data_IF_319528118302
#
_entry.id   IF_319528118302
#
_cell.length_a   1.000
_cell.length_b   1.000
_cell.length_c   1.000
_cell.angle_alpha   90.00
_cell.angle_beta   90.00
_cell.angle_gamma   90.00
#
_symmetry.space_group_name_H-M   'P 1'
#
loop_
_entity.id
_entity.type
_entity.pdbx_description
1 polymer ?
#
# COMPACT_ATOMS: atom_id res chain seq x y z
N UNK A 1 -38.11 -2.40 -8.31
CA UNK A 1 -37.17 -3.55 -9.24
C UNK A 1 -36.14 -3.55 -8.24
N UNK A 2 -35.64 -5.14 -7.61
CA UNK A 2 -34.69 -5.08 -7.01
C UNK A 2 -33.07 -5.50 -8.21
N UNK A 3 -32.36 -4.66 -8.17
CA UNK A 3 -31.61 -5.12 -9.35
C UNK A 3 -30.70 -6.66 -8.41
N UNK A 4 -30.58 -7.32 -9.62
CA UNK A 4 -29.22 -8.66 -8.90
C UNK A 4 -28.23 -8.12 -9.44
N UNK A 5 -27.18 -7.79 -8.07
CA UNK A 5 -25.66 -7.29 -8.40
C UNK A 5 -24.60 -8.47 -8.28
N UNK A 6 -23.96 -8.96 -9.33
CA UNK A 6 -23.26 -10.01 -8.68
C UNK A 6 -22.00 -9.32 -7.77
N UNK A 7 -21.54 -10.26 -6.94
CA UNK A 7 -20.76 -9.88 -5.79
C UNK A 7 -19.56 -10.73 -6.32
N UNK A 8 -18.04 -10.26 -5.84
CA UNK A 8 -16.76 -11.09 -6.07
C UNK A 8 -16.91 -11.81 -4.54
N UNK A 9 -16.49 -13.23 -4.94
CA UNK A 9 -16.49 -14.30 -3.72
C UNK A 9 -15.30 -14.88 -3.96
N UNK A 10 -14.88 -15.01 -4.45
CA UNK A 10 -13.05 -15.92 -4.77
C UNK A 10 -12.29 -14.94 -6.00
N UNK A 11 -11.04 -14.73 -5.56
CA UNK A 11 -10.18 -14.29 -6.99
C UNK A 11 -9.03 -15.63 -6.58
N UNK A 12 -8.58 -15.91 -7.42
CA UNK A 12 -7.34 -16.89 -7.36
C UNK A 12 -5.96 -16.46 -7.89
N UNK A 13 -4.50 -16.51 -7.74
CA UNK A 13 -3.71 -15.75 -8.04
C UNK A 13 -3.10 -14.84 -7.09
N UNK A 14 -1.83 -14.71 -7.29
CA UNK A 14 -0.99 -13.22 -6.67
C UNK A 14 -0.12 -13.10 -7.68
N UNK A 15 -0.55 -11.29 -7.00
CA UNK A 15 0.66 -10.61 -8.14
C UNK A 15 2.17 -10.17 -8.06
N UNK A 16 2.71 -11.07 -8.16
CA UNK A 16 4.06 -11.28 -7.87
C UNK A 16 4.88 -10.00 -8.20
N UNK A 17 4.90 -9.13 -9.01
CA UNK A 17 5.29 -7.61 -9.56
C UNK A 17 4.81 -6.74 -8.27
N UNK A 18 4.54 -6.85 -7.48
CA UNK A 18 4.31 -5.70 -6.25
C UNK A 18 4.74 -6.21 -5.14
N UNK A 19 5.66 -5.00 -4.54
CA UNK A 19 6.85 -5.24 -3.50
C UNK A 19 5.64 -5.56 -2.05
N UNK A 20 6.36 -6.40 -1.43
CA UNK A 20 5.86 -6.10 -0.29
C UNK A 20 4.51 -7.38 0.05
N UNK A 21 4.42 -8.01 -0.90
CA UNK A 21 2.97 -8.60 -1.59
C UNK A 21 2.46 -9.46 -0.57
N UNK A 22 2.72 -10.18 0.71
CA UNK A 22 2.44 -11.19 1.96
C UNK A 22 2.25 -10.62 2.39
N UNK A 23 1.36 -10.26 3.44
CA UNK A 23 1.19 -10.23 4.77
C UNK A 23 0.61 -11.17 5.86
N UNK A 24 1.08 -11.07 6.85
CA UNK A 24 0.03 -12.22 7.88
C UNK A 24 -0.80 -10.84 8.96
N UNK A 25 -2.20 -10.91 9.07
CA UNK A 25 -2.81 -9.90 9.25
C UNK A 25 -3.25 -10.52 10.56
N UNK A 26 -3.38 -11.88 11.15
CA UNK A 26 -3.22 -12.54 11.72
C UNK A 26 -2.55 -14.24 11.89
N UNK A 27 -2.92 -15.02 13.16
CA UNK A 27 -2.90 -16.55 12.38
C UNK A 27 -3.36 -16.90 11.28
N UNK A 28 -4.53 -16.51 11.29
CA UNK A 28 -5.76 -17.67 9.91
C UNK A 28 -5.84 -16.44 8.99
N UNK A 29 -5.23 -15.44 8.60
CA UNK A 29 -5.64 -14.14 7.81
C UNK A 29 -4.13 -13.70 7.43
N UNK A 30 -4.41 -14.13 6.13
CA UNK A 30 -3.08 -13.20 5.10
C UNK A 30 -3.96 -12.45 4.49
N UNK A 31 -2.80 -11.40 4.10
CA UNK A 31 -3.39 -10.41 3.07
C UNK A 31 -2.38 -10.36 1.84
N UNK A 32 -2.76 -10.06 0.31
CA UNK A 32 -2.43 -10.20 -0.77
C UNK A 32 -2.68 -9.64 -2.00
N UNK A 33 -2.40 -8.83 -2.50
CA UNK A 33 -2.58 -8.16 -4.32
C UNK A 33 -3.30 -9.00 -5.24
N UNK A 34 -3.88 -9.12 -5.54
CA UNK A 34 -4.66 -10.31 -6.66
C UNK A 34 -5.86 -9.21 -7.65
N UNK A 35 -5.24 -9.42 -8.73
CA UNK A 35 -6.22 -8.26 -10.07
C UNK A 35 -5.61 -6.89 -9.17
N UNK A 36 -6.73 -6.06 -9.40
CA UNK A 36 -6.92 -4.53 -8.73
C UNK A 36 -7.37 -4.91 -7.31
N UNK A 37 -7.27 -5.92 -6.67
CA UNK A 37 -7.74 -6.00 -5.74
C UNK A 37 -6.70 -6.13 -4.07
N UNK A 38 -6.96 -6.08 -3.30
CA UNK A 38 -5.85 -6.42 -1.43
C UNK A 38 -6.94 -8.07 -1.26
N UNK A 39 -6.84 -8.64 -1.15
CA UNK A 39 -7.23 -10.08 -0.25
C UNK A 39 -6.81 -9.90 1.02
N UNK A 40 -7.67 -10.02 1.52
CA UNK A 40 -8.13 -10.62 3.33
C UNK A 40 -8.61 -12.48 2.97
N UNK A 41 -7.70 -13.06 3.03
CA UNK A 41 -8.12 -14.96 3.06
C UNK A 41 -7.75 -14.54 4.33
N UNK A 42 -8.76 -15.80 4.94
CA UNK A 42 -8.62 -16.45 6.08
C UNK A 42 -8.54 -17.72 6.00
N UNK A 43 -7.17 -18.91 6.12
CA UNK A 43 -7.03 -19.67 5.56
C UNK A 43 -7.93 -21.11 5.77
N UNK A 44 -8.10 -20.75 7.30
CA UNK A 44 -8.73 -22.04 7.58
C UNK A 44 -10.25 -22.35 7.15
N UNK A 45 -10.88 -20.95 7.46
CA UNK A 45 -12.42 -21.13 6.88
C UNK A 45 -12.57 -20.89 5.11
N UNK A 46 -11.76 -20.59 4.92
CA UNK A 46 -11.10 -20.59 2.91
C UNK A 46 -12.38 -19.67 2.58
N UNK A 47 -12.27 -18.49 3.15
CA UNK A 47 -13.45 -17.24 2.96
C UNK A 47 -12.29 -16.13 2.72
N UNK A 48 -13.02 -15.50 1.69
CA UNK A 48 -11.55 -13.92 0.96
C UNK A 48 -12.64 -13.14 1.21
N UNK A 49 -12.09 -11.70 1.34
CA UNK A 49 -12.98 -10.38 1.65
C UNK A 49 -12.00 -9.73 0.96
N UNK A 50 -12.57 -8.67 0.11
CA UNK A 50 -11.60 -7.39 -1.05
C UNK A 50 -11.58 -6.13 -0.32
N UNK A 51 -10.58 -5.71 -0.60
CA UNK A 51 -9.99 -4.37 -0.47
C UNK A 51 -9.99 -3.91 -1.38
N UNK A 52 -10.95 -3.17 -2.06
CA UNK A 52 -10.42 -2.73 -3.72
C UNK A 52 -9.75 -1.67 -3.93
N UNK A 53 -8.78 -1.42 -4.43
CA UNK A 53 -7.74 -0.66 -5.46
C UNK A 53 -8.59 0.55 -5.83
N UNK A 54 -8.10 1.94 -5.74
CA UNK A 54 -8.79 2.92 -6.39
C UNK A 54 -9.33 2.74 -7.62
N UNK A 55 -9.99 3.47 -7.72
CA UNK A 55 -11.06 4.06 -9.27
C UNK A 55 -10.48 3.99 -10.94
N UNK A 56 -9.84 3.56 -11.52
CA UNK A 56 -9.33 3.71 -12.41
C UNK A 56 -7.61 3.52 -12.07
N UNK A 57 -6.98 2.94 -11.10
CA UNK A 57 -5.87 2.05 -10.78
C UNK A 57 -5.40 1.78 -12.24
N UNK A 58 -4.35 2.11 -12.76
CA UNK A 58 -3.77 1.18 -13.78
C UNK A 58 -2.77 -0.15 -13.16
N UNK A 59 -2.63 -0.23 -12.00
CA UNK A 59 -1.93 -1.62 -11.23
C UNK A 59 -1.46 -0.88 -9.83
N UNK A 60 -1.25 -2.39 -8.95
CA UNK A 60 -1.01 -2.01 -7.13
C UNK A 60 0.77 -1.93 -7.45
N UNK A 61 1.62 -1.18 -7.02
CA UNK A 61 3.20 -1.29 -7.19
C UNK A 61 3.78 -1.83 -5.90
N UNK A 62 3.50 -1.19 -4.89
CA UNK A 62 3.76 -1.66 -3.41
C UNK A 62 2.80 -1.40 -2.27
N UNK A 63 2.90 -2.28 -1.28
CA UNK A 63 2.13 -2.76 -0.18
C UNK A 63 3.01 -2.34 1.04
N UNK A 64 2.25 -1.99 2.30
CA UNK A 64 3.10 -1.67 3.81
C UNK A 64 1.80 -1.74 5.09
N UNK A 65 1.80 -2.99 5.60
CA UNK A 65 0.58 -2.81 6.96
C UNK A 65 1.60 -2.28 7.79
N UNK A 66 1.02 -1.63 8.70
CA UNK A 66 0.68 -0.95 9.84
C UNK A 66 1.61 -1.59 11.04
N UNK A 67 2.35 -1.92 11.51
CA UNK A 67 3.32 -2.51 12.56
C UNK A 67 1.77 -2.91 13.93
N UNK A 68 0.94 -2.19 13.99
CA UNK A 68 -0.65 -1.88 14.67
C UNK A 68 -1.51 -2.88 14.16
N UNK A 69 -1.14 -3.23 12.71
CA UNK A 69 -2.50 -3.94 11.82
C UNK A 69 -3.32 -3.48 11.71
N UNK A 70 -3.89 -2.44 11.92
CA UNK A 70 -4.64 -1.37 11.33
C UNK A 70 -4.56 -0.66 10.15
N UNK A 71 -3.65 -0.26 9.69
CA UNK A 71 -3.59 -0.01 8.48
C UNK A 71 -2.80 -0.37 7.46
N UNK A 72 -3.34 -0.62 6.30
CA UNK A 72 -2.75 -0.84 4.91
C UNK A 72 -2.60 -0.18 4.10
N UNK A 73 -1.37 0.60 3.64
CA UNK A 73 -0.72 1.41 2.60
C UNK A 73 -0.44 0.73 1.45
N UNK A 74 -1.25 0.87 0.15
CA UNK A 74 -1.33 0.66 -1.02
C UNK A 74 -0.98 1.55 -2.01
N UNK A 75 0.39 1.14 -2.95
CA UNK A 75 1.15 2.28 -3.80
C UNK A 75 -0.30 1.79 -4.99
N UNK A 76 -0.56 3.11 -5.87
CA UNK A 76 -1.10 2.88 -7.44
C UNK A 76 -0.37 4.11 -8.25
N UNK A 77 -0.73 3.81 -9.39
CA UNK A 77 -0.63 4.61 -10.61
C UNK A 77 -2.25 4.79 -11.20
N UNK A 78 -2.73 5.84 -10.64
CA UNK A 78 -4.30 6.30 -10.73
C UNK A 78 -4.36 7.20 -11.70
N UNK A 79 -4.81 6.89 -13.22
CA UNK A 79 -4.77 7.87 -14.17
C UNK A 79 -3.67 8.70 -14.46
N UNK A 80 -2.42 7.74 -14.63
CA UNK A 80 -1.27 8.15 -14.63
C UNK A 80 -0.53 8.91 -13.88
N UNK A 81 -1.24 8.78 -12.51
CA UNK A 81 -0.59 9.65 -11.47
C UNK A 81 -0.12 8.92 -10.16
N UNK A 82 0.76 8.81 -9.32
CA UNK A 82 1.24 8.02 -8.20
C UNK A 82 0.30 8.22 -7.18
N UNK A 83 -0.34 7.43 -6.54
CA UNK A 83 -1.00 7.49 -5.36
C UNK A 83 -0.62 6.76 -4.20
N UNK A 84 -0.80 7.00 -2.80
CA UNK A 84 -0.28 6.25 -2.04
C UNK A 84 -1.61 6.08 -1.20
N UNK A 85 -2.66 4.68 -1.34
CA UNK A 85 -4.18 5.19 -0.47
C UNK A 85 -3.70 4.12 0.68
N UNK A 86 -4.38 4.66 2.19
CA UNK A 86 -4.30 3.93 3.20
C UNK A 86 -5.60 3.56 3.62
N UNK A 87 -5.55 2.22 3.91
CA UNK A 87 -6.95 1.68 4.17
C UNK A 87 -6.89 1.66 5.69
N UNK A 88 -8.34 0.95 6.11
CA UNK A 88 -8.38 0.76 7.60
C UNK A 88 -8.83 -0.60 7.78
N UNK A 89 -7.88 -1.18 8.08
CA UNK A 89 -8.63 -3.17 8.17
C UNK A 89 -9.71 -3.62 9.12
N UNK A 90 -9.60 -2.42 10.23
CA UNK A 90 -10.82 -2.99 11.25
C UNK A 90 -11.78 -2.92 11.20
N UNK A 91 -12.18 -2.07 9.80
CA UNK A 91 -13.65 -1.86 9.07
C UNK A 91 -13.78 -3.15 8.32
N UNK A 92 -14.97 -3.54 8.12
CA UNK A 92 -15.89 -4.46 7.15
C UNK A 92 -16.80 -3.75 6.57
N UNK A 93 -16.79 -3.57 5.25
CA UNK A 93 -15.61 -3.70 4.55
C UNK A 93 -14.63 -2.18 4.79
N UNK A 94 -13.45 -3.24 4.31
CA UNK A 94 -12.34 -2.21 5.03
C UNK A 94 -12.52 -0.65 3.80
N UNK A 95 -12.15 -0.03 5.04
CA UNK A 95 -12.75 2.17 4.72
C UNK A 95 -11.38 2.51 4.45
N UNK A 96 -11.82 3.03 3.02
CA UNK A 96 -10.53 4.10 2.90
C UNK A 96 -10.13 5.34 3.64
N UNK A 97 -9.20 5.43 4.06
CA UNK A 97 -9.21 6.11 5.50
C UNK A 97 -8.11 7.72 4.51
N UNK A 98 -7.22 7.98 3.84
CA UNK A 98 -6.20 8.59 3.09
C UNK A 98 -5.61 8.31 1.98
N UNK A 99 -5.94 9.58 1.04
CA UNK A 99 -5.15 9.13 -0.40
C UNK A 99 -3.65 10.53 -0.04
N UNK A 100 -2.36 9.47 -0.32
CA UNK A 100 -1.06 10.63 -0.65
C UNK A 100 -0.91 11.32 -1.47
N UNK A 101 -1.31 11.87 -2.58
CA UNK A 101 -1.04 12.50 -3.74
C UNK A 101 -0.50 13.86 -4.29
N UNK A 102 -0.55 14.37 -2.86
CA UNK A 102 -0.05 15.93 -2.88
C UNK A 102 1.28 16.03 -3.22
N UNK A 103 2.53 15.93 -4.19
CA UNK A 103 4.02 16.00 -3.79
C UNK A 103 4.29 16.94 -4.23
N UNK A 104 5.14 17.98 -3.92
CA UNK A 104 5.68 19.20 -4.44
C UNK A 104 7.07 18.97 -5.57
N UNK A 105 7.01 18.06 -5.90
CA UNK A 105 7.81 17.37 -7.00
C UNK A 105 7.28 16.15 -7.73
N UNK A 106 7.96 15.99 -8.68
CA UNK A 106 7.68 14.79 -9.80
C UNK A 106 7.83 13.59 -9.32
N UNK A 107 6.46 12.89 -9.10
CA UNK A 107 6.70 11.45 -8.82
C UNK A 107 6.28 10.17 -10.33
N UNK A 108 6.55 9.52 -10.42
CA UNK A 108 6.67 8.85 -11.26
C UNK A 108 5.63 7.56 -11.03
N UNK A 109 6.57 6.72 -9.93
CA UNK A 109 6.00 5.78 -9.43
C UNK A 109 6.39 5.44 -7.82
N UNK A 110 5.56 5.26 -6.78
CA UNK A 110 6.21 4.90 -5.40
C UNK A 110 6.33 3.43 -5.19
N UNK A 111 7.36 3.05 -5.30
CA UNK A 111 8.45 1.36 -5.63
C UNK A 111 8.40 0.44 -4.31
N UNK A 112 8.57 0.92 -3.10
CA UNK A 112 8.11 0.75 -2.14
C UNK A 112 7.92 1.22 -0.66
N UNK A 113 7.50 1.00 0.78
CA UNK A 113 7.10 1.65 1.48
C UNK A 113 7.36 0.76 2.60
N UNK A 114 7.18 1.71 3.50
CA UNK A 114 6.87 0.91 5.18
C UNK A 114 6.45 2.19 6.13
N UNK A 115 6.03 1.40 7.49
CA UNK A 115 5.35 2.08 8.17
C UNK A 115 6.12 2.01 9.20
N UNK A 116 6.57 3.13 9.91
CA UNK A 116 7.01 3.23 11.41
C UNK A 116 6.83 2.83 12.54
N UNK A 117 7.35 2.24 13.49
CA UNK A 117 6.97 1.12 14.44
C UNK A 117 5.86 1.72 15.19
N UNK A 118 6.07 3.31 15.36
CA UNK A 118 4.75 3.54 16.39
C UNK A 118 2.82 3.88 15.15
N UNK A 119 3.20 3.25 13.62
CA UNK A 119 2.24 3.56 12.94
C UNK A 119 2.38 4.85 12.67
N UNK A 120 2.52 6.04 13.29
CA UNK A 120 2.35 7.44 12.71
C UNK A 120 2.90 7.60 11.43
N UNK A 121 4.47 6.92 10.96
CA UNK A 121 4.63 7.88 9.67
C UNK A 121 4.81 6.54 8.48
N UNK A 122 4.58 6.96 7.55
CA UNK A 122 5.01 6.38 6.05
C UNK A 122 6.38 7.23 5.62
N UNK A 123 7.15 5.78 5.12
CA UNK A 123 8.29 6.04 4.04
C UNK A 123 8.07 5.38 3.26
N UNK A 124 8.12 6.58 1.86
CA UNK A 124 7.69 5.71 0.69
C UNK A 124 9.43 6.27 -0.07
N UNK A 125 9.20 5.46 -1.53
CA UNK A 125 10.36 5.09 -1.90
C UNK A 125 10.02 5.69 -2.83
N UNK A 126 10.36 6.67 -3.89
CA UNK A 126 10.05 6.75 -5.67
C UNK A 126 10.94 6.38 -6.63
N UNK A 127 10.41 6.56 -7.58
CA UNK A 127 11.52 5.58 -8.81
C UNK A 127 12.12 6.25 -10.02
N UNK A 128 13.04 5.77 -10.27
CA UNK A 128 13.65 6.76 -11.16
C UNK A 128 12.91 7.65 -12.33
N UNK A 129 13.17 8.73 -12.47
CA UNK A 129 14.89 9.04 -12.35
C UNK A 129 15.06 10.21 -11.54
N UNK A 130 14.12 10.59 -10.85
CA UNK A 130 14.27 11.16 -9.31
C UNK A 130 13.66 10.16 -8.23
N UNK A 131 14.72 9.31 -8.01
CA UNK A 131 14.70 8.83 -6.53
C UNK A 131 14.68 9.52 -5.69
N UNK A 132 14.14 9.49 -4.52
CA UNK A 132 13.51 10.51 -2.95
C UNK A 132 12.67 9.60 -2.18
N UNK A 133 13.60 9.71 -0.87
CA UNK A 133 13.20 9.00 0.20
C UNK A 133 12.07 9.71 0.47
N UNK A 134 10.68 9.55 0.90
CA UNK A 134 9.63 10.45 1.45
C UNK A 134 9.19 9.65 2.87
N UNK A 135 9.44 10.94 3.72
CA UNK A 135 8.69 10.43 4.92
C UNK A 135 7.71 11.62 5.49
N UNK A 136 6.79 10.86 5.65
CA UNK A 136 5.02 10.99 5.72
C UNK A 136 4.62 10.83 7.24
N UNK A 137 4.08 12.20 7.68
CA UNK A 137 3.04 12.07 8.61
C UNK A 137 1.99 11.91 7.99
N UNK A 138 1.32 10.79 7.84
CA UNK A 138 0.31 10.17 6.94
C UNK A 138 -1.15 10.86 7.74
N UNK A 139 -1.41 10.66 8.73
CA UNK A 139 -2.81 11.13 9.02
C UNK A 139 -2.77 12.57 8.79
N UNK A 140 -2.08 13.26 8.96
CA UNK A 140 -1.86 14.65 8.93
C UNK A 140 -2.04 15.13 7.35
N UNK A 141 -1.32 14.34 6.47
CA UNK A 141 -1.09 14.26 5.12
C UNK A 141 -0.20 15.02 4.88
N UNK A 142 0.94 15.27 6.06
CA UNK A 142 2.32 16.05 5.83
C UNK A 142 3.65 15.52 5.23
N UNK A 143 3.94 16.28 4.69
CA UNK A 143 5.39 15.59 4.27
C UNK A 143 6.43 16.16 5.38
N UNK A 144 7.16 15.34 5.87
CA UNK A 144 8.30 15.82 7.21
C UNK A 144 9.45 15.98 6.68
N UNK A 145 10.06 15.01 5.82
CA UNK A 145 11.22 15.24 4.69
C UNK A 145 11.18 14.23 3.73
N UNK A 146 12.11 15.04 3.01
CA UNK A 146 12.34 14.86 1.25
C UNK A 146 13.94 14.62 1.32
N UNK A 147 14.72 13.39 1.17
CA UNK A 147 15.71 13.03 1.20
C UNK A 147 16.28 12.23 -0.81
N UNK A 148 16.92 12.95 -0.96
CA UNK A 148 17.15 12.86 -2.59
C UNK A 148 18.30 11.51 -2.72
N UNK A 149 17.97 10.45 -3.07
CA UNK A 149 18.59 9.21 -3.18
C UNK A 149 19.53 9.21 -4.60
N UNK A 150 20.85 9.78 -4.35
CA UNK A 150 21.99 8.90 -5.75
C UNK A 150 21.92 7.44 -5.49
N UNK A 151 21.46 7.12 -6.60
CA UNK A 151 21.41 5.40 -6.51
C UNK A 151 23.24 5.20 -7.31
N UNK A 152 24.03 5.90 -8.17
CA UNK A 152 24.97 5.90 -8.73
C UNK A 152 24.85 4.66 -9.55
N UNK A 153 23.61 4.30 -10.53
CA UNK A 153 23.30 2.97 -11.41
C UNK A 153 23.11 1.85 -10.03
N UNK A 154 22.57 2.07 -8.93
CA UNK A 154 22.26 0.87 -7.79
C UNK A 154 20.82 1.09 -7.67
N UNK A 155 19.74 0.38 -8.37
CA UNK A 155 19.06 0.50 -8.17
C UNK A 155 18.19 0.10 -6.43
N UNK A 156 17.92 1.17 -6.07
CA UNK A 156 17.08 0.65 -4.79
C UNK A 156 15.38 0.18 -4.51
N UNK A 157 15.34 -1.47 -3.85
CA UNK A 157 14.41 -1.95 -3.96
C UNK A 157 13.55 -1.90 -3.17
N UNK A 158 13.84 -1.43 -1.66
CA UNK A 158 13.31 -1.57 -0.12
C UNK A 158 13.65 -0.70 0.96
N UNK A 159 12.92 -0.36 1.47
CA UNK A 159 12.80 0.70 2.46
C UNK A 159 12.37 0.67 3.60
N UNK A 160 12.83 0.33 4.94
CA UNK A 160 12.67 0.18 5.90
C UNK A 160 12.83 0.91 7.10
N UNK A 161 12.12 1.25 8.40
CA UNK A 161 12.28 1.94 9.55
C UNK A 161 13.71 0.55 10.64
N UNK A 162 14.48 1.43 11.12
CA UNK A 162 15.26 0.66 12.03
C UNK A 162 14.13 0.54 12.74
N UNK A 163 14.34 -0.67 14.02
CA UNK A 163 13.13 -1.47 15.02
C UNK A 163 13.10 -0.91 16.13
N UNK A 164 14.66 0.16 15.95
CA UNK A 164 15.23 0.02 17.26
C UNK A 164 14.45 1.72 17.41
N UNK A 165 14.03 2.69 16.53
CA UNK A 165 13.61 3.95 16.82
C UNK A 165 11.92 4.19 16.63
N UNK A 166 11.79 4.47 17.66
CA UNK A 166 10.15 4.76 18.47
C UNK A 166 9.78 6.33 17.97
#
# INVERSE_FOLDING_TARGET
MSAVVAQTLHVFGLRSHVANNIFYFDEQIIIFPSGNHCVKYNVDQKWQKFIPGSEKSQGMLALSISPNRRYLAISETVQEKPAITIYELSSIPCRKRKVLNNFDFQVQKFISMAFSPDSKYLLAQTSPPESNLVYWLWEKQKVMAIVRIDTQNNPVYQVSFSPQDN
#
